data_IF_364777019366
#
_entry.id   IF_364777019366
#
_cell.length_a   1.000
_cell.length_b   1.000
_cell.length_c   1.000
_cell.angle_alpha   90.00
_cell.angle_beta   90.00
_cell.angle_gamma   90.00
#
_symmetry.space_group_name_H-M   'P 1'
#
loop_
_entity.id
_entity.type
_entity.pdbx_description
1 polymer ?
#
# COMPACT_ATOMS: atom_id res chain seq x y z
N UNK A 1 -14.71 24.64 -27.14
CA UNK A 1 -13.86 24.30 -25.87
C UNK A 1 -13.99 23.06 -25.23
N UNK A 2 -13.04 22.27 -25.28
CA UNK A 2 -13.24 20.59 -25.21
C UNK A 2 -12.92 21.07 -23.01
N UNK A 3 -13.94 20.83 -22.04
CA UNK A 3 -13.88 21.01 -20.99
C UNK A 3 -12.83 19.75 -20.26
N UNK A 4 -11.93 19.80 -19.87
CA UNK A 4 -11.12 18.91 -19.07
C UNK A 4 -11.10 18.43 -17.88
N UNK A 5 -12.27 18.52 -17.16
CA UNK A 5 -13.07 18.51 -16.11
C UNK A 5 -13.67 16.48 -15.27
N UNK A 6 -12.96 16.10 -16.50
CA UNK A 6 -13.53 14.36 -16.27
C UNK A 6 -12.07 13.75 -15.35
N UNK A 7 -11.34 14.16 -14.93
CA UNK A 7 -10.05 12.85 -13.84
C UNK A 7 -10.35 13.79 -12.54
N UNK A 8 -11.31 13.72 -12.27
CA UNK A 8 -11.47 13.97 -11.12
C UNK A 8 -12.54 12.94 -10.49
N UNK A 9 -13.57 12.10 -11.17
CA UNK A 9 -14.43 11.76 -10.72
C UNK A 9 -13.82 9.79 -10.57
N UNK A 10 -12.90 9.69 -10.37
CA UNK A 10 -12.37 8.33 -10.20
C UNK A 10 -11.74 7.69 -8.68
N UNK A 11 -12.04 8.62 -7.96
CA UNK A 11 -11.40 8.15 -6.24
C UNK A 11 -12.64 8.30 -5.49
N UNK A 12 -13.90 8.16 -5.34
CA UNK A 12 -14.86 8.21 -4.89
C UNK A 12 -15.72 6.66 -4.75
N UNK A 13 -14.97 5.97 -3.85
CA UNK A 13 -15.52 4.29 -3.74
C UNK A 13 -14.37 3.26 -2.91
N UNK A 14 -13.45 3.78 -2.66
CA UNK A 14 -12.71 3.12 -2.24
C UNK A 14 -12.30 3.36 -0.25
N UNK A 15 -12.71 2.15 -0.06
CA UNK A 15 -13.25 2.49 1.87
C UNK A 15 -11.78 2.82 2.16
N UNK A 16 -11.75 3.72 3.27
CA UNK A 16 -9.99 4.13 3.98
C UNK A 16 -9.53 3.01 4.47
N UNK A 17 -8.21 3.32 4.29
CA UNK A 17 -7.12 2.70 4.06
C UNK A 17 -7.22 1.94 5.59
N UNK A 18 -6.95 0.68 6.24
CA UNK A 18 -7.21 0.18 7.38
C UNK A 18 -5.95 0.24 8.13
N UNK A 19 -5.89 0.09 9.63
CA UNK A 19 -4.71 0.23 10.49
C UNK A 19 -3.36 -0.59 9.63
N UNK A 20 -3.66 -2.03 9.59
CA UNK A 20 -2.83 -2.83 9.19
C UNK A 20 -2.36 -2.58 7.80
N UNK A 21 -3.13 -1.53 6.76
CA UNK A 21 -2.64 -1.03 5.59
C UNK A 21 -1.73 0.15 5.27
N UNK A 22 -2.16 0.73 6.04
CA UNK A 22 -1.13 1.81 6.83
C UNK A 22 -0.14 1.44 7.51
N UNK A 23 0.04 0.67 8.16
CA UNK A 23 0.93 -0.35 8.89
C UNK A 23 1.75 -0.96 8.00
N UNK A 24 1.40 -1.13 6.89
CA UNK A 24 2.30 -2.05 5.54
C UNK A 24 1.92 -3.60 6.45
N UNK A 25 1.05 -3.85 6.72
CA UNK A 25 1.08 -5.83 6.96
C UNK A 25 0.05 -5.94 6.22
N UNK A 26 -0.64 -5.04 5.59
CA UNK A 26 -1.50 -5.60 4.59
C UNK A 26 -1.53 -5.15 2.86
N UNK A 27 -1.26 -5.47 1.92
CA UNK A 27 -1.38 -4.80 0.41
C UNK A 27 -2.25 -3.61 0.73
N UNK A 28 -2.32 -2.55 0.19
CA UNK A 28 -3.32 -1.57 -0.12
C UNK A 28 -3.93 -1.70 -0.51
N UNK A 29 -4.06 -2.37 -1.83
CA UNK A 29 -5.02 -2.86 -2.71
C UNK A 29 -6.10 -3.90 -2.61
N UNK A 30 -5.18 -4.57 -2.81
CA UNK A 30 -6.42 -5.97 -2.24
C UNK A 30 -6.41 -6.66 -1.05
N UNK A 31 -5.97 -6.20 0.33
CA UNK A 31 -6.17 -6.40 1.59
C UNK A 31 -5.45 -7.46 1.83
N UNK A 32 -4.88 -8.29 0.90
CA UNK A 32 -4.06 -9.68 1.46
C UNK A 32 -3.24 -9.17 2.36
N UNK A 33 -3.18 -10.00 3.84
CA UNK A 33 -2.31 -9.75 4.70
C UNK A 33 -1.32 -10.61 4.42
N UNK A 34 -0.11 -9.57 4.59
CA UNK A 34 1.32 -10.13 4.38
C UNK A 34 1.63 -10.96 5.70
N UNK A 35 1.45 -11.16 6.72
CA UNK A 35 2.01 -12.02 7.94
C UNK A 35 0.87 -13.64 7.76
N UNK A 36 0.04 -13.34 6.80
CA UNK A 36 -0.46 -14.89 6.45
C UNK A 36 -0.52 -15.55 5.34
N UNK A 37 0.27 -14.33 4.47
CA UNK A 37 -0.05 -14.69 2.82
C UNK A 37 1.56 -15.83 2.39
N UNK A 38 1.80 -16.98 1.62
CA UNK A 38 2.78 -17.31 1.57
C UNK A 38 3.64 -16.28 0.10
N UNK A 39 4.74 -16.24 0.52
CA UNK A 39 5.44 -15.35 0.16
C UNK A 39 5.36 -14.42 -0.82
N UNK A 40 4.35 -13.26 -0.38
CA UNK A 40 4.09 -11.94 -1.13
C UNK A 40 4.96 -11.65 -1.35
N UNK A 41 5.40 -10.75 -2.76
CA UNK A 41 6.66 -9.83 -3.06
C UNK A 41 5.85 -9.06 -2.58
N UNK A 42 5.64 -8.19 -1.62
CA UNK A 42 5.32 -6.63 -1.34
C UNK A 42 6.27 -5.52 -2.17
N UNK A 43 6.48 -4.34 -2.51
CA UNK A 43 6.64 -3.14 -3.08
C UNK A 43 6.16 -2.49 -2.30
N UNK A 44 7.06 -0.70 -2.18
CA UNK A 44 6.46 0.24 -1.47
C UNK A 44 5.92 0.95 -2.64
N UNK A 45 5.06 1.39 -2.56
CA UNK A 45 4.55 2.35 -3.80
C UNK A 45 3.80 3.67 -3.27
N UNK A 46 4.08 3.92 -1.94
CA UNK A 46 4.11 5.18 -1.44
C UNK A 46 4.74 5.63 0.12
N UNK A 47 4.53 7.06 0.43
CA UNK A 47 4.42 6.83 2.29
C UNK A 47 3.66 7.77 2.66
N UNK A 48 3.54 7.79 3.81
CA UNK A 48 2.47 8.46 4.53
C UNK A 48 2.85 8.48 6.05
N UNK A 49 3.11 9.53 6.79
CA UNK A 49 3.37 9.94 8.16
C UNK A 49 4.05 9.35 8.58
N UNK A 50 5.53 9.36 7.77
CA UNK A 50 6.90 8.64 8.00
C UNK A 50 6.94 6.80 7.74
N UNK A 51 5.73 6.13 7.28
CA UNK A 51 5.50 4.84 7.08
C UNK A 51 5.39 4.46 5.54
N UNK A 52 6.02 3.37 5.05
CA UNK A 52 6.17 3.26 3.70
C UNK A 52 4.61 2.65 3.52
N UNK A 53 3.88 2.66 2.49
CA UNK A 53 2.25 2.10 1.81
C UNK A 53 3.35 0.81 0.95
N UNK A 54 2.88 -0.07 1.46
CA UNK A 54 3.05 -1.44 0.45
C UNK A 54 1.67 -1.96 -0.54
N UNK A 55 2.03 -2.14 -1.65
CA UNK A 55 1.18 -3.39 -2.79
C UNK A 55 1.85 -4.40 -3.03
N UNK A 56 1.42 -5.88 -3.68
CA UNK A 56 1.69 -6.78 -3.59
C UNK A 56 2.42 -6.46 -5.21
N UNK A 57 3.54 -6.98 -5.50
CA UNK A 57 4.08 -6.79 -7.23
C UNK A 57 3.16 -6.94 -8.16
N UNK A 58 3.31 -6.06 -9.31
CA UNK A 58 2.30 -6.29 -10.65
C UNK A 58 1.50 -5.66 -10.17
N UNK A 59 0.31 -6.39 -10.26
CA UNK A 59 -1.17 -5.52 -10.70
C UNK A 59 -1.58 -4.44 -9.82
N UNK A 60 -1.26 -4.77 -7.78
CA UNK A 60 -1.58 -4.16 -7.39
C UNK A 60 -0.46 -2.69 -6.74
N UNK A 61 0.78 -2.85 -7.40
CA UNK A 61 1.70 -1.99 -7.46
C UNK A 61 1.34 -1.03 -8.78
N UNK A 62 0.85 -1.55 -9.74
CA UNK A 62 0.64 -0.04 -10.88
C UNK A 62 -0.45 0.48 -10.61
N UNK A 63 -1.51 -0.47 -9.88
CA UNK A 63 -2.74 0.58 -9.35
C UNK A 63 -2.09 1.89 -8.67
N UNK A 64 -1.35 1.04 -7.71
CA UNK A 64 -1.18 2.23 -6.17
C UNK A 64 -0.29 3.40 -7.28
N UNK A 65 0.53 2.95 -7.52
CA UNK A 65 2.20 4.00 -8.22
C UNK A 65 2.06 4.00 -9.62
N UNK A 66 1.26 3.54 -10.35
CA UNK A 66 1.24 3.47 -11.57
C UNK A 66 2.66 2.10 -12.50
N UNK A 67 3.53 1.63 -11.39
CA UNK A 67 4.60 0.89 -12.01
C UNK A 67 4.14 -0.44 -10.90
N UNK A 68 4.85 -1.40 -11.83
CA UNK A 68 4.68 -3.26 -11.40
C UNK A 68 5.60 -3.38 -10.31
N UNK A 69 7.05 -2.22 -10.03
CA UNK A 69 7.76 -2.70 -9.26
C UNK A 69 7.85 -1.48 -7.86
N UNK A 70 6.74 -0.84 -7.69
CA UNK A 70 6.89 -0.03 -6.76
C UNK A 70 7.63 1.00 -6.99
N UNK A 71 8.14 2.09 -6.10
CA UNK A 71 9.16 3.28 -5.86
C UNK A 71 10.63 2.55 -6.12
N UNK A 72 11.40 1.13 -6.08
CA UNK A 72 12.64 0.78 -6.16
C UNK A 72 13.11 0.58 -5.03
N UNK A 73 12.30 1.08 -4.28
CA UNK A 73 12.78 0.72 -2.39
C UNK A 73 12.11 -0.33 -1.60
N UNK A 74 13.32 -0.94 -0.85
CA UNK A 74 13.26 -1.94 -0.44
C UNK A 74 11.96 -1.76 0.63
N UNK A 75 11.52 -2.71 0.89
CA UNK A 75 10.31 -2.32 2.27
C UNK A 75 11.09 -3.18 3.61
N UNK A 76 10.58 -2.10 4.47
CA UNK A 76 10.94 -2.81 5.47
C UNK A 76 11.19 -4.22 6.13
N UNK A 77 11.67 -4.84 6.50
CA UNK A 77 11.60 -6.19 6.83
C UNK A 77 9.87 -6.56 7.81
N UNK A 78 9.03 -7.96 7.59
CA UNK A 78 7.79 -7.92 8.00
C UNK A 78 7.58 -7.72 9.20
N UNK A 79 8.84 -8.27 10.19
CA UNK A 79 9.36 -8.41 11.32
C UNK A 79 8.96 -6.87 12.39
N UNK A 80 9.58 -6.11 11.33
CA UNK A 80 9.86 -4.73 11.68
C UNK A 80 8.29 -3.98 11.53
N UNK A 81 7.74 -4.08 10.72
CA UNK A 81 6.54 -3.31 10.42
C UNK A 81 5.29 -3.77 11.83
N UNK A 82 5.82 -4.96 11.93
CA UNK A 82 4.79 -5.80 12.54
C UNK A 82 4.87 -5.30 13.90
N UNK A 83 6.34 -5.13 14.39
CA UNK A 83 6.66 -4.37 15.65
C UNK A 83 6.41 -2.84 15.80
N UNK A 84 5.98 -1.87 15.01
CA UNK A 84 5.87 -0.40 14.89
C UNK A 84 4.42 -0.85 15.12
N UNK A 85 3.84 -1.05 14.44
CA UNK A 85 2.22 -1.42 14.60
C UNK A 85 2.08 -1.61 15.68
N UNK A 86 2.18 -2.84 16.25
CA UNK A 86 1.87 -3.33 17.93
C UNK A 86 2.64 -1.94 18.67
N UNK A 87 3.65 -1.83 18.77
CA UNK A 87 4.31 -0.37 19.45
C UNK A 87 3.06 0.98 19.30
N UNK A 88 2.63 0.88 18.35
CA UNK A 88 1.17 2.02 18.29
C UNK A 88 -0.28 1.90 19.26
N UNK A 89 -0.45 0.52 19.26
CA UNK A 89 -1.55 0.17 19.64
C UNK A 89 -1.29 -0.11 21.46
N UNK A 90 -0.14 0.16 22.02
CA UNK A 90 0.59 0.08 23.16
C UNK A 90 -0.01 1.02 24.34
#
# INVERSE_FOLDING_TARGET
MYSQDAISGRRRGRPEPTAEMLSGLACLICGTDYRSAPAPEAVVVSHRDDRQLLACHGTCARMASGSVNGLDETPLPLAERVRRHQADHS
#
